data_IF_831406218463
#
_entry.id   IF_831406218463
#
_cell.length_a   1.000
_cell.length_b   1.000
_cell.length_c   1.000
_cell.angle_alpha   90.00
_cell.angle_beta   90.00
_cell.angle_gamma   90.00
#
_symmetry.space_group_name_H-M   'P 1'
#
loop_
_entity.id
_entity.type
_entity.pdbx_description
1 polymer ?
#
# COMPACT_ATOMS: atom_id res chain seq x y z
N UNK A 1 2.27 12.00 -34.96
CA UNK A 1 2.17 11.16 -33.35
C UNK A 1 3.02 12.27 -31.95
N UNK A 2 3.70 12.69 -32.67
CA UNK A 2 4.74 13.63 -31.29
C UNK A 2 3.35 14.35 -31.04
N UNK A 3 3.28 15.25 -31.80
CA UNK A 3 2.64 16.80 -31.60
C UNK A 3 0.55 16.27 -30.71
N UNK A 4 0.19 14.88 -30.97
CA UNK A 4 -0.47 14.60 -30.46
C UNK A 4 -0.26 14.07 -28.99
N UNK A 5 0.94 13.80 -28.52
CA UNK A 5 1.35 13.04 -27.32
C UNK A 5 1.49 14.53 -26.46
N UNK A 6 2.03 15.37 -27.10
CA UNK A 6 2.31 16.66 -26.12
C UNK A 6 1.20 17.13 -25.72
N UNK A 7 0.22 17.17 -27.08
CA UNK A 7 -1.42 17.92 -26.47
C UNK A 7 -1.81 17.20 -25.88
N UNK A 8 -2.14 15.98 -25.56
CA UNK A 8 -2.73 14.66 -25.11
C UNK A 8 -1.80 15.00 -23.07
N UNK A 9 -0.49 14.90 -23.03
CA UNK A 9 -0.02 15.34 -21.91
C UNK A 9 -0.70 16.64 -21.64
N UNK A 10 -0.44 17.72 -22.18
CA UNK A 10 -0.43 19.04 -21.67
C UNK A 10 -2.23 19.38 -21.40
N UNK A 11 -3.01 18.78 -21.66
CA UNK A 11 -4.64 18.50 -21.71
C UNK A 11 -5.26 17.71 -20.62
N UNK A 12 -4.40 16.69 -20.40
CA UNK A 12 -4.33 15.29 -19.72
C UNK A 12 -4.14 15.81 -18.31
N UNK A 13 -5.84 15.24 -17.40
CA UNK A 13 -5.45 15.21 -16.04
C UNK A 13 -4.53 14.32 -15.25
N UNK A 14 -3.78 14.42 -14.48
CA UNK A 14 -2.49 13.77 -13.97
C UNK A 14 -2.80 12.49 -13.63
N UNK A 15 -3.57 11.92 -13.43
CA UNK A 15 -4.00 10.60 -13.02
C UNK A 15 -4.12 9.68 -14.51
N UNK A 16 -4.82 10.38 -15.48
CA UNK A 16 -4.95 9.58 -16.79
C UNK A 16 -3.47 9.40 -17.52
N UNK A 17 -2.04 9.94 -16.88
CA UNK A 17 -1.43 9.76 -17.48
C UNK A 17 -0.96 8.77 -16.95
N UNK A 18 -0.86 8.77 -15.53
CA UNK A 18 -0.63 7.49 -14.98
C UNK A 18 -1.23 6.25 -15.64
N UNK A 19 -2.60 6.26 -15.89
CA UNK A 19 -3.54 5.00 -16.15
C UNK A 19 -2.62 4.69 -17.81
N UNK A 20 -2.44 5.57 -18.60
CA UNK A 20 -1.98 5.01 -19.68
C UNK A 20 -0.17 4.68 -19.42
N UNK A 21 0.52 5.32 -18.80
CA UNK A 21 1.65 4.52 -18.24
C UNK A 21 1.66 3.06 -17.90
N UNK A 22 0.47 3.09 -16.76
CA UNK A 22 0.61 1.41 -16.35
C UNK A 22 0.05 0.59 -17.22
N UNK A 23 -0.67 1.60 -18.62
CA UNK A 23 -1.68 -0.02 -19.51
C UNK A 23 0.00 0.35 -20.26
N UNK A 24 0.69 1.05 -20.61
CA UNK A 24 2.01 0.72 -21.53
C UNK A 24 2.67 -0.25 -21.27
N UNK A 25 3.22 -0.09 -19.74
CA UNK A 25 3.71 -0.74 -18.86
C UNK A 25 3.16 -2.49 -18.95
N UNK A 26 1.72 -2.65 -18.59
CA UNK A 26 1.26 -3.87 -19.38
C UNK A 26 1.35 -4.20 -20.51
N UNK A 27 1.11 -3.37 -21.53
CA UNK A 27 1.24 -3.89 -23.02
C UNK A 27 2.31 -4.65 -23.07
N UNK A 28 3.40 -3.89 -22.64
CA UNK A 28 4.27 -3.83 -23.16
C UNK A 28 5.09 -5.40 -22.18
N UNK A 29 4.40 -6.05 -21.32
CA UNK A 29 4.86 -7.30 -20.40
C UNK A 29 4.27 -8.12 -21.40
N UNK A 30 2.92 -8.09 -21.83
CA UNK A 30 1.94 -9.02 -23.02
C UNK A 30 2.94 -9.17 -23.78
N UNK A 31 3.15 -8.31 -24.46
CA UNK A 31 3.93 -8.67 -25.60
C UNK A 31 5.44 -9.24 -25.88
N UNK A 32 5.33 -10.15 -24.77
CA UNK A 32 6.73 -9.98 -23.96
C UNK A 32 7.06 -11.71 -24.23
N UNK A 33 5.95 -12.53 -24.24
CA UNK A 33 5.57 -13.74 -24.06
C UNK A 33 6.64 -14.73 -24.61
N UNK A 34 7.27 -14.33 -25.94
CA UNK A 34 8.54 -15.17 -26.58
C UNK A 34 9.33 -14.67 -27.49
N UNK A 35 9.87 -13.21 -26.84
CA UNK A 35 10.76 -12.62 -27.87
C UNK A 35 11.38 -11.79 -27.09
N UNK A 36 12.89 -12.07 -26.51
CA UNK A 36 13.96 -11.89 -25.79
C UNK A 36 14.52 -9.87 -25.84
N UNK A 37 13.77 -9.68 -27.18
CA UNK A 37 14.04 -8.08 -27.36
C UNK A 37 12.80 -7.53 -26.84
N UNK A 38 11.72 -8.00 -26.78
CA UNK A 38 10.52 -6.87 -26.33
C UNK A 38 10.81 -7.06 -24.74
N UNK A 39 11.18 -8.35 -24.14
CA UNK A 39 11.48 -8.34 -22.80
C UNK A 39 12.28 -7.01 -22.12
N UNK A 40 13.94 -7.25 -23.04
CA UNK A 40 14.83 -5.78 -22.58
C UNK A 40 14.01 -4.67 -22.87
N UNK A 41 13.01 -4.69 -23.60
CA UNK A 41 12.82 -2.95 -24.39
C UNK A 41 11.58 -2.72 -23.10
N UNK A 42 10.79 -3.78 -22.11
CA UNK A 42 10.26 -4.02 -20.95
C UNK A 42 10.70 -3.45 -19.50
N UNK A 43 11.81 -4.10 -19.38
CA UNK A 43 12.94 -4.02 -18.34
C UNK A 43 13.19 -2.28 -18.37
N UNK A 44 13.47 -1.96 -19.61
CA UNK A 44 14.23 -0.71 -19.50
C UNK A 44 13.17 0.68 -19.80
N UNK A 45 11.84 0.19 -20.21
CA UNK A 45 11.33 1.75 -19.84
C UNK A 45 10.19 1.41 -18.82
N UNK A 46 10.40 0.57 -17.76
CA UNK A 46 10.47 0.59 -16.43
C UNK A 46 11.28 1.16 -15.28
N UNK A 47 12.38 0.91 -15.65
CA UNK A 47 13.72 1.22 -15.30
C UNK A 47 14.06 2.97 -15.74
N UNK A 48 13.76 3.45 -16.71
CA UNK A 48 13.80 4.45 -17.09
C UNK A 48 12.50 5.32 -16.34
N UNK A 49 11.26 5.30 -16.23
CA UNK A 49 10.28 5.62 -15.55
C UNK A 49 10.98 5.56 -13.76
N UNK A 50 11.33 4.88 -13.59
CA UNK A 50 11.70 4.67 -11.80
C UNK A 50 12.67 6.11 -11.68
N UNK A 51 13.69 5.80 -12.95
CA UNK A 51 14.83 6.36 -12.78
C UNK A 51 14.04 8.24 -12.91
N UNK A 52 13.55 9.16 -13.47
CA UNK A 52 12.46 9.80 -13.58
C UNK A 52 12.01 10.32 -12.29
N UNK A 53 11.18 8.98 -12.03
CA UNK A 53 10.65 9.49 -10.73
C UNK A 53 11.58 9.95 -9.40
N UNK A 54 13.14 8.91 -9.75
CA UNK A 54 14.04 9.02 -8.16
C UNK A 54 14.59 10.45 -8.53
N UNK A 55 15.40 10.80 -10.12
CA UNK A 55 16.33 11.90 -10.45
C UNK A 55 14.88 13.34 -10.04
N UNK A 56 13.18 13.07 -9.72
CA UNK A 56 12.62 14.71 -10.37
C UNK A 56 12.26 14.33 -8.48
N UNK A 57 12.46 13.95 -7.59
CA UNK A 57 12.06 13.61 -6.21
C UNK A 57 10.72 14.04 -6.44
N UNK A 58 9.82 12.95 -7.27
CA UNK A 58 8.62 12.39 -7.71
C UNK A 58 8.11 12.12 -5.95
N UNK A 59 6.84 12.11 -5.65
CA UNK A 59 5.74 11.72 -4.16
C UNK A 59 5.22 9.93 -4.80
N UNK A 60 6.38 9.76 -5.78
CA UNK A 60 5.48 7.77 -6.17
C UNK A 60 6.41 6.92 -6.39
N UNK A 61 6.40 5.85 -6.14
CA UNK A 61 7.24 4.60 -7.15
C UNK A 61 6.09 3.56 -7.95
N UNK A 62 7.17 2.66 -8.46
CA UNK A 62 6.76 2.27 -9.47
C UNK A 62 6.78 0.68 -8.86
N UNK A 63 5.85 -0.05 -8.81
CA UNK A 63 6.05 -1.53 -8.33
C UNK A 63 4.67 -2.24 -8.53
N UNK A 64 5.80 -3.42 -9.44
CA UNK A 64 4.80 -4.65 -10.03
C UNK A 64 3.39 -3.81 -11.35
N UNK A 65 4.26 -2.65 -12.23
CA UNK A 65 4.15 -1.86 -13.00
C UNK A 65 2.62 -1.64 -12.71
N UNK A 66 2.46 -0.80 -11.26
CA UNK A 66 1.70 0.43 -11.20
C UNK A 66 2.51 1.57 -10.29
N UNK A 67 1.53 2.92 -10.55
CA UNK A 67 2.35 3.82 -9.88
C UNK A 67 1.84 4.08 -8.84
N UNK A 68 2.38 4.47 -7.69
CA UNK A 68 1.90 4.33 -6.18
C UNK A 68 2.12 5.65 -5.61
N UNK A 69 1.31 6.63 -4.87
CA UNK A 69 2.08 7.69 -4.39
C UNK A 69 2.91 7.27 -3.29
N UNK A 70 3.64 8.63 -2.50
CA UNK A 70 4.53 7.95 -1.23
C UNK A 70 4.47 9.83 -0.76
N UNK A 71 4.96 9.73 0.73
CA UNK A 71 4.82 10.60 1.12
C UNK A 71 5.97 11.39 1.14
N UNK A 72 7.19 10.27 1.48
CA UNK A 72 8.37 10.50 1.02
C UNK A 72 8.89 8.82 0.81
N UNK A 73 10.28 8.93 0.46
CA UNK A 73 11.43 8.30 -0.35
C UNK A 73 11.51 6.73 0.99
N UNK A 74 11.51 7.18 1.99
CA UNK A 74 11.61 6.38 3.49
C UNK A 74 10.22 5.67 3.96
N UNK A 75 9.12 6.49 3.77
CA UNK A 75 7.40 5.48 3.66
C UNK A 75 7.78 4.83 2.65
N UNK A 76 8.12 5.24 1.37
CA UNK A 76 7.77 4.39 -0.11
C UNK A 76 8.56 3.20 0.17
N UNK A 77 9.80 3.30 0.55
CA UNK A 77 10.55 1.92 0.76
C UNK A 77 10.03 0.77 1.74
N UNK A 78 9.34 1.36 2.75
CA UNK A 78 8.97 0.51 3.67
C UNK A 78 7.45 -0.06 3.09
N UNK A 79 6.68 0.93 2.69
CA UNK A 79 5.39 0.29 2.04
C UNK A 79 5.85 -1.14 0.74
N UNK A 80 7.18 -0.69 -0.51
CA UNK A 80 7.65 -1.96 -0.98
C UNK A 80 7.93 -2.95 -0.10
N UNK A 81 8.47 -3.05 0.85
CA UNK A 81 8.90 -3.93 1.84
C UNK A 81 7.86 -4.52 2.31
N UNK A 82 6.50 -3.97 2.44
CA UNK A 82 5.74 -4.34 3.06
C UNK A 82 5.27 -5.55 2.01
N UNK A 83 4.66 -4.94 1.11
CA UNK A 83 4.21 -5.86 -0.24
C UNK A 83 5.44 -6.85 -0.71
N UNK A 84 6.32 -6.38 -0.39
CA UNK A 84 7.32 -7.86 -1.34
C UNK A 84 7.62 -8.97 0.08
N UNK A 85 7.32 -8.57 1.08
CA UNK A 85 7.43 -9.61 2.67
C UNK A 85 5.94 -10.09 2.27
N UNK A 86 4.96 -9.40 2.07
CA UNK A 86 3.28 -9.95 2.15
C UNK A 86 2.94 -11.12 0.92
N UNK A 87 3.76 -10.70 0.18
CA UNK A 87 3.58 -11.51 -1.24
C UNK A 87 4.51 -12.92 -0.80
N UNK A 88 5.97 -12.66 -0.21
CA UNK A 88 7.08 -13.62 -0.23
C UNK A 88 6.36 -14.48 0.50
N UNK A 89 6.07 -14.31 2.00
CA UNK A 89 4.99 -15.22 2.90
C UNK A 89 3.71 -15.67 2.31
N UNK A 90 3.25 -15.59 0.97
CA UNK A 90 1.65 -16.13 0.54
C UNK A 90 0.77 -15.40 1.76
N UNK A 91 1.02 -13.70 2.15
CA UNK A 91 -0.18 -13.10 2.59
C UNK A 91 -0.95 -12.70 1.51
N UNK A 92 -1.32 -13.48 1.00
CA UNK A 92 -2.20 -12.39 -0.28
C UNK A 92 -3.25 -11.44 0.08
N UNK A 93 -4.23 -11.81 0.95
CA UNK A 93 -5.23 -11.11 1.37
C UNK A 93 -4.52 -9.68 2.05
N UNK A 94 -3.72 -9.23 2.64
CA UNK A 94 -2.91 -8.21 2.98
C UNK A 94 -2.18 -7.43 1.54
N UNK A 95 -1.52 -8.50 1.15
CA UNK A 95 -0.58 -8.03 -0.12
C UNK A 95 -2.08 -7.13 -0.96
N UNK A 96 -3.10 -7.88 -1.24
CA UNK A 96 -4.05 -6.88 -2.08
C UNK A 96 -4.70 -5.53 -1.34
N UNK A 97 -4.90 -5.92 -0.28
CA UNK A 97 -4.96 -4.64 0.59
C UNK A 97 -4.24 -3.36 0.72
N UNK A 98 -3.08 -3.77 0.59
CA UNK A 98 -1.77 -2.67 0.29
C UNK A 98 -1.80 -2.37 -0.74
N UNK A 99 -1.85 -3.06 -2.18
CA UNK A 99 -1.85 -2.14 -3.30
C UNK A 99 -3.64 -1.93 -3.67
N UNK A 100 -4.55 -1.92 -2.99
CA UNK A 100 -5.80 -1.45 -3.23
C UNK A 100 -5.52 0.19 -2.50
N UNK A 101 -5.06 -0.31 -1.42
CA UNK A 101 -5.04 1.28 -0.31
C UNK A 101 -4.08 2.49 -0.98
N UNK A 102 -3.03 2.10 -2.04
CA UNK A 102 -2.32 2.67 -2.99
C UNK A 102 -2.86 3.33 -4.38
N UNK A 103 -3.61 2.16 -4.58
CA UNK A 103 -4.94 2.76 -5.54
C UNK A 103 -6.19 3.67 -5.23
N UNK A 104 -6.55 3.89 -4.52
CA UNK A 104 -7.24 4.49 -3.68
C UNK A 104 -7.13 5.86 -3.46
N UNK A 105 -5.78 6.12 -3.27
CA UNK A 105 -5.44 7.41 -3.26
C UNK A 105 -5.11 8.13 -4.78
N UNK A 106 -4.12 7.26 -5.57
CA UNK A 106 -4.71 7.50 -7.35
C UNK A 106 -6.00 7.72 -7.57
N UNK A 107 -6.68 7.55 -7.08
CA UNK A 107 -8.24 7.97 -7.41
C UNK A 107 -8.92 9.11 -6.28
N UNK A 108 -7.91 9.30 -5.62
CA UNK A 108 -8.76 10.53 -4.54
C UNK A 108 -9.47 10.12 -3.42
N UNK A 109 -9.60 8.88 -3.53
CA UNK A 109 -11.01 8.00 -2.58
C UNK A 109 -10.03 7.94 -1.07
N UNK A 110 -9.49 9.14 -0.28
CA UNK A 110 -8.95 8.97 0.63
C UNK A 110 -9.94 7.55 1.53
N UNK A 111 -10.88 8.26 1.95
CA UNK A 111 -11.32 6.88 3.56
C UNK A 111 -11.27 5.96 2.66
N UNK A 112 -11.26 5.67 1.59
CA UNK A 112 -10.95 4.61 0.84
C UNK A 112 -9.97 3.79 0.94
N UNK A 113 -8.74 4.30 0.56
CA UNK A 113 -7.17 4.19 1.23
C UNK A 113 -6.95 3.96 2.43
N UNK A 114 -7.51 4.35 3.50
CA UNK A 114 -7.57 4.19 4.59
C UNK A 114 -8.01 2.45 5.47
N UNK A 115 -9.45 2.92 4.53
CA UNK A 115 -10.15 1.37 4.92
C UNK A 115 -9.27 0.12 4.66
N UNK A 116 -8.66 0.72 3.16
CA UNK A 116 -8.16 -0.48 2.76
C UNK A 116 -6.45 -0.80 3.59
N UNK A 117 -6.15 0.20 3.68
CA UNK A 117 -5.07 0.25 5.02
C UNK A 117 -4.85 -0.86 6.32
N UNK A 118 -5.99 -0.89 6.77
CA UNK A 118 -6.70 -1.42 7.86
C UNK A 118 -6.72 -2.73 7.95
N UNK A 119 -7.47 -2.75 6.56
CA UNK A 119 -7.80 -4.25 6.49
C UNK A 119 -7.02 -5.10 5.74
N UNK A 120 -5.53 -4.50 5.91
CA UNK A 120 -4.43 -5.35 5.66
C UNK A 120 -3.83 -5.74 6.52
N UNK A 121 -3.90 -4.77 7.92
CA UNK A 121 -3.50 -5.09 9.26
C UNK A 121 -4.57 -6.63 9.50
N UNK A 122 -5.37 -6.32 9.31
CA UNK A 122 -6.59 -7.06 10.46
C UNK A 122 -6.64 -8.67 9.35
N UNK A 123 -5.91 -9.14 8.00
CA UNK A 123 -5.75 -10.11 7.28
C UNK A 123 -4.74 -10.72 7.98
N UNK A 124 -3.80 -9.85 8.35
CA UNK A 124 -2.56 -10.37 9.34
C UNK A 124 -3.12 -10.91 10.63
N UNK A 125 -3.90 -10.23 10.95
CA UNK A 125 -4.14 -10.69 12.71
C UNK A 125 -5.35 -11.97 12.42
N UNK A 126 -5.85 -11.60 11.45
CA UNK A 126 -6.31 -13.32 11.14
C UNK A 126 -6.03 -14.79 10.78
N UNK A 127 -4.39 -14.57 10.30
CA UNK A 127 -3.78 -15.58 10.05
C UNK A 127 -2.88 -15.92 11.50
N UNK A 128 -3.16 -14.83 12.87
CA UNK A 128 -2.17 -15.32 13.94
C UNK A 128 -2.65 -15.40 14.63
N UNK A 129 -4.35 -15.61 15.22
CA UNK A 129 -5.60 -15.92 15.43
C UNK A 129 -6.42 -16.39 15.33
N UNK A 130 -6.98 -15.92 13.61
CA UNK A 130 -7.96 -17.08 13.14
C UNK A 130 -9.17 -16.04 12.67
N UNK A 131 -10.20 -16.32 12.40
CA UNK A 131 -11.15 -15.61 11.83
C UNK A 131 -12.07 -14.35 12.13
N UNK A 132 -11.96 -14.45 13.66
CA UNK A 132 -12.56 -13.41 14.29
C UNK A 132 -11.60 -12.42 15.07
N UNK A 133 -10.11 -12.39 14.54
CA UNK A 133 -9.18 -11.86 15.04
C UNK A 133 -9.37 -10.36 14.98
N UNK A 134 -9.18 -9.65 15.95
CA UNK A 134 -8.83 -8.24 16.32
C UNK A 134 -7.34 -7.94 16.54
N UNK A 135 -6.80 -6.72 16.19
CA UNK A 135 -5.21 -6.20 16.44
C UNK A 135 -5.17 -6.44 17.98
N UNK A 136 -5.93 -6.14 18.71
CA UNK A 136 -5.93 -6.44 20.11
C UNK A 136 -5.64 -7.79 20.51
N UNK A 137 -6.85 -8.90 19.76
CA UNK A 137 -6.44 -10.02 20.06
C UNK A 137 -4.81 -10.68 19.51
N UNK A 138 -4.58 -10.50 18.55
CA UNK A 138 -2.89 -10.62 17.79
C UNK A 138 -1.87 -9.75 18.39
N UNK A 139 -1.71 -8.79 18.74
CA UNK A 139 -0.89 -8.55 19.97
C UNK A 139 -0.93 -9.06 21.36
N UNK A 140 -1.65 -9.71 22.23
CA UNK A 140 -1.42 -10.78 22.87
C UNK A 140 -1.19 -12.08 22.60
N UNK A 141 -1.22 -12.80 21.67
CA UNK A 141 -0.98 -13.86 21.00
C UNK A 141 0.68 -13.86 20.35
N UNK A 142 1.30 -12.61 20.66
CA UNK A 142 2.53 -11.97 20.23
C UNK A 142 2.81 -11.64 21.91
N UNK A 143 2.40 -10.99 22.40
CA UNK A 143 2.79 -10.58 23.54
C UNK A 143 3.17 -11.76 24.90
N UNK A 144 2.62 -13.40 24.41
CA UNK A 144 3.08 -14.68 24.91
C UNK A 144 4.52 -14.94 24.69
N UNK A 145 5.31 -14.57 23.58
CA UNK A 145 6.07 -14.80 23.33
C UNK A 145 7.44 -14.06 23.04
N UNK A 146 6.82 -12.59 23.10
CA UNK A 146 7.62 -11.83 22.86
C UNK A 146 6.97 -10.37 23.88
N UNK A 147 7.38 -10.43 24.66
CA UNK A 147 6.98 -9.15 25.91
C UNK A 147 6.96 -7.52 24.57
N UNK A 148 5.86 -7.08 25.04
CA UNK A 148 5.30 -6.06 24.67
C UNK A 148 5.32 -4.62 25.47
N UNK A 149 6.37 -3.81 25.38
CA UNK A 149 5.41 -2.54 26.03
C UNK A 149 4.11 -2.09 26.18
N UNK A 150 3.26 -1.78 27.49
CA UNK A 150 2.26 -1.58 27.54
C UNK A 150 1.71 0.03 26.76
N UNK A 151 2.42 0.42 26.73
CA UNK A 151 2.22 2.01 26.10
C UNK A 151 2.57 2.30 24.89
N UNK A 152 3.49 1.01 24.04
CA UNK A 152 3.47 -0.17 22.92
C UNK A 152 2.15 0.05 22.29
N UNK A 153 1.98 -1.31 22.82
CA UNK A 153 0.79 -2.01 22.70
C UNK A 153 -0.74 -1.03 23.04
N UNK A 154 -0.91 -0.18 23.61
CA UNK A 154 -1.80 0.63 23.94
C UNK A 154 -1.39 1.76 22.47
N UNK A 155 -0.31 2.62 21.90
CA UNK A 155 -0.08 3.15 20.90
C UNK A 155 -0.81 2.67 19.60
N UNK A 156 -0.44 1.43 19.56
CA UNK A 156 -0.60 0.30 18.38
C UNK A 156 -2.43 0.27 18.34
N UNK A 157 -2.90 -0.07 19.56
CA UNK A 157 -4.52 -0.16 19.08
C UNK A 157 -5.24 1.28 19.20
N UNK A 158 -4.73 2.50 19.71
CA UNK A 158 -5.17 4.02 19.72
C UNK A 158 -5.34 4.30 17.83
N UNK A 159 -4.21 3.67 17.04
CA UNK A 159 -3.95 3.83 15.84
C UNK A 159 -5.04 3.23 15.17
N UNK A 160 -5.09 2.00 15.27
CA UNK A 160 -6.24 1.04 14.86
C UNK A 160 -7.43 1.57 14.65
N UNK A 161 -8.14 1.79 16.09
CA UNK A 161 -9.11 2.30 16.71
C UNK A 161 -9.19 3.44 15.79
N UNK A 162 -8.55 4.95 15.30
CA UNK A 162 -9.24 5.76 14.75
C UNK A 162 -9.95 5.50 13.91
N UNK A 163 -10.00 3.83 13.28
CA UNK A 163 -10.77 3.25 11.45
C UNK A 163 -12.02 3.13 12.24
N UNK A 164 -11.98 2.62 13.63
CA UNK A 164 -12.79 1.56 14.38
C UNK A 164 -13.93 2.04 14.81
N UNK A 165 -14.00 3.05 15.08
CA UNK A 165 -14.87 4.04 16.32
C UNK A 165 -16.37 4.29 15.06
N UNK A 166 -17.34 4.02 16.37
CA UNK A 166 -18.65 4.30 15.58
C UNK A 166 -18.91 5.84 14.74
N UNK A 167 -18.02 6.88 15.18
CA UNK A 167 -17.92 7.86 14.65
C UNK A 167 -16.80 8.06 13.43
N UNK A 168 -16.14 6.82 13.28
CA UNK A 168 -14.65 6.96 12.43
C UNK A 168 -14.75 6.85 11.42
N UNK A 169 -14.34 6.36 10.14
CA UNK A 169 -13.98 6.33 8.90
C UNK A 169 -15.06 5.53 8.43
N UNK A 170 -15.54 4.33 9.52
CA UNK A 170 -16.92 3.34 8.73
C UNK A 170 -18.18 4.28 8.61
N UNK A 171 -18.13 5.01 9.46
CA UNK A 171 -19.69 6.08 9.36
C UNK A 171 -19.50 7.51 8.79
N UNK A 172 -18.32 7.80 8.04
CA UNK A 172 -18.11 9.16 8.04
C UNK A 172 -18.91 9.07 6.31
N UNK A 173 -19.80 8.08 6.02
CA UNK A 173 -20.15 8.10 4.47
C UNK A 173 -21.98 8.52 4.86
N UNK A 174 -22.52 8.80 5.90
CA UNK A 174 -23.52 8.68 6.35
C UNK A 174 -23.41 10.57 7.34
N UNK A 175 -23.23 10.84 7.88
CA UNK A 175 -22.49 12.12 8.52
C UNK A 175 -22.12 12.85 7.84
N UNK A 176 -22.87 14.36 7.84
CA UNK A 176 -21.97 15.71 7.67
C UNK A 176 -20.97 16.48 8.19
N UNK A 177 -21.00 15.70 9.40
CA UNK A 177 -20.47 15.66 10.50
C UNK A 177 -18.69 15.89 10.97
N UNK A 178 -18.46 14.25 10.53
CA UNK A 178 -17.13 14.16 10.53
C UNK A 178 -16.09 14.68 9.93
N UNK A 179 -14.59 14.98 10.31
CA UNK A 179 -13.84 15.28 10.15
C UNK A 179 -13.08 14.67 8.72
N UNK A 180 -13.30 15.35 7.61
CA UNK A 180 -13.15 14.76 6.19
C UNK A 180 -11.75 14.26 6.16
N UNK A 181 -11.22 13.29 5.98
CA UNK A 181 -10.04 12.20 5.52
C UNK A 181 -9.66 13.00 4.42
N UNK A 182 -8.44 13.32 4.54
CA UNK A 182 -7.53 14.18 3.38
C UNK A 182 -6.27 12.89 2.89
N UNK A 183 -5.95 13.76 2.03
CA UNK A 183 -4.56 13.02 1.04
C UNK A 183 -3.59 12.63 2.15
N UNK A 184 -3.31 13.54 3.00
CA UNK A 184 -2.50 13.69 4.26
C UNK A 184 -2.54 12.41 5.02
N UNK A 185 -3.53 12.07 5.60
CA UNK A 185 -4.17 10.70 6.26
C UNK A 185 -4.08 9.49 5.98
N UNK A 186 -4.93 9.88 4.83
CA UNK A 186 -5.00 8.24 3.56
C UNK A 186 -3.42 7.68 3.31
N UNK A 187 -2.37 8.94 2.81
CA UNK A 187 -0.37 8.67 3.13
C UNK A 187 -0.13 8.27 4.91
N UNK A 188 -0.15 9.05 5.31
CA UNK A 188 -0.32 8.73 6.66
C UNK A 188 -0.04 6.84 7.26
N UNK A 189 -2.05 6.97 7.00
CA UNK A 189 -2.16 5.59 7.24
C UNK A 189 -1.72 4.46 6.28
N UNK A 190 -1.54 5.00 5.36
CA UNK A 190 -0.96 4.17 4.46
C UNK A 190 0.57 2.91 4.77
N UNK A 191 1.57 4.16 5.05
CA UNK A 191 2.87 3.57 6.01
C UNK A 191 3.08 3.09 6.79
N UNK A 192 2.04 3.83 8.11
CA UNK A 192 1.50 3.49 9.62
C UNK A 192 1.49 1.75 9.17
N UNK A 193 0.48 1.37 8.64
CA UNK A 193 -0.17 0.09 8.12
C UNK A 193 0.51 -1.03 7.51
N UNK A 194 1.54 -0.41 6.49
CA UNK A 194 2.37 -1.16 5.92
C UNK A 194 3.13 -1.32 7.36
N UNK A 195 3.94 -0.91 7.84
CA UNK A 195 5.23 -0.86 8.96
C UNK A 195 4.54 -1.82 9.70
N UNK A 196 3.33 -1.80 10.06
CA UNK A 196 2.50 -2.70 11.22
C UNK A 196 2.32 -4.45 10.77
N UNK A 197 2.19 -4.48 9.16
CA UNK A 197 2.21 -5.64 8.39
C UNK A 197 3.57 -5.72 8.68
N UNK A 198 4.59 -5.65 8.57
CA UNK A 198 5.95 -6.10 8.25
C UNK A 198 6.26 -5.94 9.98
N UNK A 199 5.77 -5.02 11.00
CA UNK A 199 6.05 -5.51 12.06
C UNK A 199 5.36 -6.89 12.59
N UNK A 200 4.55 -7.61 12.33
CA UNK A 200 3.44 -8.45 12.91
C UNK A 200 4.14 -9.67 12.35
N UNK A 201 4.29 -9.96 11.09
CA UNK A 201 4.53 -10.59 10.48
C UNK A 201 6.46 -11.03 10.83
N UNK A 202 7.03 -10.01 10.89
CA UNK A 202 8.58 -10.27 11.95
C UNK A 202 8.28 -10.92 13.45
N UNK A 203 7.40 -10.71 13.84
CA UNK A 203 7.00 -11.22 15.26
C UNK A 203 6.24 -12.88 15.04
N UNK A 204 5.94 -13.20 14.29
CA UNK A 204 5.20 -14.57 13.80
C UNK A 204 6.08 -15.70 13.18
N UNK A 205 7.48 -15.34 12.14
CA UNK A 205 8.86 -15.81 12.02
C UNK A 205 9.17 -16.05 12.70
N UNK A 206 10.05 -15.61 13.89
CA UNK A 206 10.55 -16.43 14.95
C UNK A 206 10.35 -17.13 15.55
N UNK A 207 9.06 -18.20 15.20
CA UNK A 207 8.34 -19.27 15.65
C UNK A 207 8.39 -20.47 15.02
N UNK A 208 9.17 -20.35 13.74
CA UNK A 208 9.48 -21.54 12.30
C UNK A 208 10.85 -21.86 12.75
N UNK A 209 11.64 -20.85 13.18
CA UNK A 209 13.02 -21.10 12.96
C UNK A 209 13.90 -21.73 14.18
N UNK A 210 13.05 -22.32 15.23
CA UNK A 210 13.31 -22.85 16.72
C UNK A 210 12.72 -24.49 16.70
#
# INVERSE_FOLDING_TARGET
MKDFLDEFVDKCNFFRLFDLLEQLIKDLKQLNTDNIGYKKRNENFEFKLKTIVKKHHLAYIIYDGKIKPISNEFEGKTYVAALDETKDTGQLGAHSHLLKAGEQINHQKWADSVRESISAVEAICRQIVGENATLGSALNEIEKNYPLHPAFKKALSALYGFTSDENGIRHSLLDKSSAAVDEADALFMLGACASFVSYLLSRTRSKDDK
#
